data_IF_640877662688
#
_entry.id   IF_640877662688
#
_cell.length_a   1.000
_cell.length_b   1.000
_cell.length_c   1.000
_cell.angle_alpha   90.00
_cell.angle_beta   90.00
_cell.angle_gamma   90.00
#
_symmetry.space_group_name_H-M   'P 1'
#
loop_
_entity.id
_entity.type
_entity.pdbx_description
1 polymer ?
#
# COMPACT_ATOMS: atom_id res chain seq x y z
N UNK A 1 59.13 17.59 -6.95
CA UNK A 1 57.75 17.43 -6.58
C UNK A 1 56.93 16.30 -7.08
N UNK A 2 57.14 15.39 -6.13
CA UNK A 2 56.45 13.86 -6.22
C UNK A 2 55.54 13.64 -4.95
N UNK A 3 54.48 14.25 -4.96
CA UNK A 3 53.73 13.59 -3.35
C UNK A 3 51.89 13.70 -3.52
N UNK A 4 51.47 13.78 -4.98
CA UNK A 4 50.10 13.16 -5.56
C UNK A 4 49.68 12.60 -6.00
N UNK A 5 50.11 11.62 -6.77
CA UNK A 5 49.75 10.43 -7.38
C UNK A 5 49.21 9.25 -6.80
N UNK A 6 49.99 8.96 -5.94
CA UNK A 6 49.56 7.94 -5.12
C UNK A 6 48.23 7.65 -4.33
N UNK A 7 47.42 9.28 -3.65
CA UNK A 7 46.19 8.76 -3.20
C UNK A 7 44.91 8.69 -4.20
N UNK A 8 45.27 9.22 -5.76
CA UNK A 8 44.28 9.08 -6.76
C UNK A 8 43.65 7.45 -6.80
N UNK A 9 45.23 6.78 -6.77
CA UNK A 9 44.97 5.94 -6.98
C UNK A 9 44.17 4.37 -6.22
N UNK A 10 44.34 4.95 -5.18
CA UNK A 10 43.92 4.33 -4.08
C UNK A 10 42.25 4.75 -3.75
N UNK A 11 42.00 6.01 -4.12
CA UNK A 11 40.09 6.65 -4.02
C UNK A 11 39.86 5.31 -5.16
N UNK A 12 40.94 5.46 -6.63
CA UNK A 12 39.86 4.75 -7.62
C UNK A 12 39.69 3.22 -7.51
N UNK A 13 40.88 2.55 -6.68
CA UNK A 13 40.63 1.50 -6.22
C UNK A 13 39.50 0.81 -5.28
N UNK A 14 38.87 2.09 -3.96
CA UNK A 14 37.84 1.98 -3.35
C UNK A 14 36.59 2.16 -4.26
N UNK A 15 36.59 2.69 -5.72
CA UNK A 15 35.31 2.82 -5.84
C UNK A 15 34.88 1.78 -6.80
N UNK A 16 35.86 0.94 -7.50
CA UNK A 16 36.05 -0.10 -8.19
C UNK A 16 35.78 -1.18 -7.62
N UNK A 17 36.11 -1.00 -6.29
CA UNK A 17 35.89 -2.32 -5.03
C UNK A 17 33.96 -2.12 -4.68
N UNK A 18 33.57 -0.98 -4.54
CA UNK A 18 32.22 -0.53 -4.62
C UNK A 18 31.44 -1.01 -5.55
N UNK A 19 31.31 -0.71 -6.61
CA UNK A 19 30.74 -1.17 -8.10
C UNK A 19 30.81 -2.76 -7.88
N UNK A 20 31.92 -3.43 -7.89
CA UNK A 20 31.92 -4.82 -7.91
C UNK A 20 31.14 -5.12 -6.84
N UNK A 21 31.18 -4.77 -5.58
CA UNK A 21 30.45 -5.35 -4.18
C UNK A 21 28.86 -4.90 -5.08
N UNK A 22 28.45 -3.87 -5.09
CA UNK A 22 27.24 -3.28 -5.61
C UNK A 22 26.49 -4.09 -6.66
N UNK A 23 27.21 -4.82 -7.63
CA UNK A 23 27.01 -5.30 -8.47
C UNK A 23 26.78 -7.10 -8.42
N UNK A 24 27.98 -7.47 -7.46
CA UNK A 24 27.82 -8.62 -6.84
C UNK A 24 26.19 -8.83 -6.25
N UNK A 25 26.42 -7.94 -5.38
CA UNK A 25 24.86 -7.94 -4.57
C UNK A 25 23.67 -7.54 -5.71
N UNK A 26 23.59 -6.99 -6.79
CA UNK A 26 22.58 -7.11 -7.33
C UNK A 26 22.28 -8.25 -7.93
N UNK A 27 23.19 -8.59 -8.43
CA UNK A 27 23.56 -10.20 -9.00
C UNK A 27 23.03 -11.56 -8.44
N UNK A 28 22.67 -11.13 -7.45
CA UNK A 28 22.88 -12.21 -6.33
C UNK A 28 21.06 -12.19 -6.06
N UNK A 29 20.78 -10.85 -5.36
CA UNK A 29 19.66 -10.70 -5.27
C UNK A 29 18.66 -10.30 -6.44
N UNK A 30 18.77 -10.48 -7.38
CA UNK A 30 18.18 -10.07 -8.61
C UNK A 30 17.10 -10.96 -8.73
N UNK A 31 17.22 -11.99 -8.36
CA UNK A 31 15.32 -12.79 -8.58
C UNK A 31 14.30 -12.48 -7.18
N UNK A 32 15.71 -12.28 -6.00
CA UNK A 32 14.53 -11.91 -4.78
C UNK A 32 13.26 -10.44 -4.99
N UNK A 33 14.53 -9.76 -5.55
CA UNK A 33 14.02 -8.41 -5.90
C UNK A 33 12.69 -8.39 -6.91
N UNK A 34 12.98 -9.54 -7.54
CA UNK A 34 11.76 -9.29 -8.82
C UNK A 34 10.57 -10.07 -8.53
N UNK A 35 10.87 -10.94 -7.41
CA UNK A 35 9.89 -11.67 -6.57
C UNK A 35 9.49 -10.93 -6.26
N UNK A 36 9.63 -10.30 -5.39
CA UNK A 36 9.48 -8.94 -3.98
C UNK A 36 8.27 -8.21 -5.07
N UNK A 37 8.92 -7.58 -6.02
CA UNK A 37 8.04 -6.69 -6.70
C UNK A 37 7.11 -7.35 -7.99
N UNK A 38 7.19 -8.75 -7.97
CA UNK A 38 6.05 -9.57 -8.58
C UNK A 38 4.73 -10.20 -7.82
N UNK A 39 5.54 -10.59 -6.42
CA UNK A 39 4.81 -10.38 -5.42
C UNK A 39 3.79 -9.41 -5.03
N UNK A 40 4.64 -8.28 -4.46
CA UNK A 40 3.95 -6.84 -4.31
C UNK A 40 3.07 -6.75 -5.61
N UNK A 41 3.18 -6.51 -6.79
CA UNK A 41 2.51 -6.48 -8.02
C UNK A 41 1.11 -7.73 -8.46
N UNK A 42 1.37 -8.86 -8.15
CA UNK A 42 0.50 -10.15 -7.77
C UNK A 42 -0.57 -9.73 -6.34
N UNK A 43 -0.22 -9.39 -4.89
CA UNK A 43 -0.76 -8.67 -4.37
C UNK A 43 -1.62 -7.64 -4.41
N UNK A 44 -1.05 -6.84 -5.12
CA UNK A 44 -1.91 -5.74 -5.90
C UNK A 44 -2.74 -5.55 -7.05
N UNK A 45 -2.29 -7.02 -7.77
CA UNK A 45 -3.64 -7.22 -9.15
C UNK A 45 -5.23 -7.00 -8.88
N UNK A 46 -5.74 -5.67 -8.66
CA UNK A 46 -6.96 -5.45 -8.78
C UNK A 46 -7.31 -6.70 -9.69
N UNK A 47 -7.92 -7.79 -8.76
CA UNK A 47 -9.06 -8.42 -9.48
C UNK A 47 -10.49 -7.98 -10.31
N UNK A 48 -10.65 -8.20 -11.12
CA UNK A 48 -11.47 -7.75 -11.75
C UNK A 48 -12.55 -7.20 -10.77
N UNK A 49 -12.78 -5.86 -10.83
CA UNK A 49 -12.99 -5.70 -8.96
C UNK A 49 -14.39 -5.50 -8.76
N UNK A 50 -14.92 -6.31 -7.75
CA UNK A 50 -16.67 -6.15 -7.56
C UNK A 50 -16.65 -4.50 -7.35
N UNK A 51 -15.58 -3.53 -7.09
CA UNK A 51 -15.70 -2.49 -7.53
C UNK A 51 -16.00 -1.57 -8.75
N UNK A 52 -15.42 -2.38 -10.15
CA UNK A 52 -15.69 -1.84 -11.23
C UNK A 52 -16.96 -2.50 -11.60
N UNK A 53 -17.88 -3.42 -11.29
CA UNK A 53 -19.19 -4.29 -11.58
C UNK A 53 -20.24 -3.06 -10.97
N UNK A 54 -19.75 -2.93 -9.65
CA UNK A 54 -20.56 -1.81 -8.91
C UNK A 54 -20.71 -0.62 -9.78
N UNK A 55 -19.27 0.40 -10.03
CA UNK A 55 -19.12 1.50 -10.57
C UNK A 55 -19.73 1.09 -12.16
N UNK A 56 -19.69 0.15 -12.61
CA UNK A 56 -20.81 -0.22 -14.03
C UNK A 56 -22.12 0.13 -13.64
N UNK A 57 -22.42 -1.07 -12.83
CA UNK A 57 -23.98 -0.67 -12.10
C UNK A 57 -24.35 0.74 -11.70
N UNK A 58 -23.55 1.40 -11.11
CA UNK A 58 -23.73 2.47 -10.15
C UNK A 58 -24.19 4.37 -11.28
N UNK A 59 -23.56 3.66 -12.44
CA UNK A 59 -24.66 4.42 -13.72
C UNK A 59 -25.90 4.38 -13.85
N UNK A 60 -26.92 3.40 -13.22
CA UNK A 60 -27.85 3.39 -13.22
C UNK A 60 -29.01 3.49 -12.36
N UNK A 61 -28.89 4.53 -11.46
CA UNK A 61 -29.78 4.83 -10.55
C UNK A 61 -29.69 5.14 -9.00
N UNK A 62 -28.25 4.69 -8.31
CA UNK A 62 -28.44 5.15 -6.72
C UNK A 62 -27.11 5.94 -6.72
N UNK A 63 -27.19 6.67 -5.63
CA UNK A 63 -26.39 7.84 -4.67
C UNK A 63 -24.89 7.26 -5.27
N UNK A 64 -24.15 8.03 -6.11
CA UNK A 64 -23.10 7.44 -6.10
C UNK A 64 -21.93 7.80 -5.03
N UNK A 65 -22.03 8.49 -4.17
CA UNK A 65 -21.43 8.95 -3.51
C UNK A 65 -22.01 8.83 -1.81
N UNK A 66 -22.74 8.46 -1.98
CA UNK A 66 -23.70 7.85 -0.36
C UNK A 66 -22.32 7.11 0.85
N UNK A 67 -21.63 7.59 1.52
CA UNK A 67 -20.74 6.65 2.28
C UNK A 67 -21.21 5.46 3.03
N UNK A 68 -22.83 5.59 3.32
CA UNK A 68 -23.69 4.77 4.14
C UNK A 68 -23.93 3.40 2.73
N UNK A 69 -23.99 3.60 1.49
CA UNK A 69 -24.32 2.80 0.33
C UNK A 69 -22.74 1.63 0.20
N UNK A 70 -21.65 2.39 0.19
CA UNK A 70 -20.22 2.20 0.36
C UNK A 70 -20.30 1.49 1.73
N UNK A 71 -20.42 1.35 2.70
CA UNK A 71 -20.06 0.91 4.02
C UNK A 71 -21.24 -0.25 4.17
N UNK A 72 -22.52 -0.53 3.40
CA UNK A 72 -22.82 -1.23 3.25
C UNK A 72 -22.18 -2.60 2.02
N UNK A 73 -22.15 -1.86 1.45
CA UNK A 73 -21.09 -2.92 0.41
C UNK A 73 -19.86 -3.62 0.96
N UNK A 74 -19.25 -2.61 1.66
CA UNK A 74 -18.35 -3.20 2.64
C UNK A 74 -18.38 -4.39 3.26
N UNK A 75 -19.81 -3.92 4.36
CA UNK A 75 -20.08 -5.10 4.89
C UNK A 75 -20.40 -6.50 4.27
N UNK A 76 -21.16 -6.63 3.17
CA UNK A 76 -21.03 -7.76 2.53
C UNK A 76 -19.78 -8.27 2.03
N UNK A 77 -18.77 -7.78 1.13
CA UNK A 77 -17.61 -8.07 1.13
C UNK A 77 -16.75 -8.34 2.18
N UNK A 78 -16.63 -8.14 3.42
CA UNK A 78 -16.19 -8.81 4.61
C UNK A 78 -17.02 -10.01 5.21
N UNK A 79 -18.27 -10.39 4.76
CA UNK A 79 -18.57 -11.25 4.92
C UNK A 79 -18.55 -12.28 3.82
N UNK A 80 -18.20 -12.12 2.87
CA UNK A 80 -18.03 -12.77 1.64
C UNK A 80 -16.36 -13.43 1.80
N UNK A 81 -15.67 -12.82 2.92
CA UNK A 81 -14.03 -12.91 3.13
C UNK A 81 -13.44 -12.04 2.08
N UNK A 82 -13.97 -11.63 1.38
CA UNK A 82 -13.07 -10.10 0.28
C UNK A 82 -12.50 -9.00 1.29
N UNK A 83 -11.74 -9.47 2.12
CA UNK A 83 -11.09 -8.63 2.86
C UNK A 83 -10.67 -7.49 2.32
N UNK A 84 -9.84 -7.39 1.06
CA UNK A 84 -8.88 -6.50 0.09
C UNK A 84 -9.38 -5.63 -0.47
N UNK A 85 -10.95 -5.99 -0.92
CA UNK A 85 -11.65 -5.37 -1.66
C UNK A 85 -12.79 -4.54 -0.31
N UNK A 86 -12.72 -5.25 0.66
CA UNK A 86 -13.69 -4.21 1.61
C UNK A 86 -12.99 -3.01 2.35
N UNK A 87 -11.80 -3.24 2.08
CA UNK A 87 -10.90 -1.99 2.49
C UNK A 87 -10.50 -0.94 1.43
N UNK A 88 -10.67 -1.54 0.28
CA UNK A 88 -10.69 -0.53 -1.10
C UNK A 88 -11.75 0.35 -0.64
N UNK A 89 -13.08 -0.50 -0.37
CA UNK A 89 -14.84 0.32 -0.75
C UNK A 89 -14.75 1.26 0.84
N UNK A 90 -14.46 0.73 1.62
CA UNK A 90 -13.68 1.79 2.56
C UNK A 90 -13.02 2.72 2.85
N UNK A 91 -11.84 2.37 2.17
CA UNK A 91 -11.43 3.97 1.79
C UNK A 91 -11.40 4.91 0.99
N UNK A 92 -12.78 4.42 -0.12
CA UNK A 92 -13.82 5.15 -1.03
C UNK A 92 -14.79 5.94 -0.20
N UNK A 93 -15.48 5.25 0.72
CA UNK A 93 -16.14 6.02 1.25
C UNK A 93 -15.48 7.07 2.63
N UNK A 94 -14.07 7.00 3.01
CA UNK A 94 -13.76 8.01 3.88
C UNK A 94 -13.32 9.00 3.12
N UNK A 95 -12.50 8.88 2.07
CA UNK A 95 -13.15 10.01 1.42
C UNK A 95 -13.89 10.92 0.84
N UNK A 96 -15.53 9.91 1.37
CA UNK A 96 -16.35 11.08 1.05
C UNK A 96 -16.63 11.53 2.33
N UNK A 97 -16.48 10.78 3.61
CA UNK A 97 -16.41 10.97 4.51
C UNK A 97 -15.48 11.34 5.75
N UNK A 98 -14.46 12.47 5.54
CA UNK A 98 -12.97 11.79 6.16
C UNK A 98 -13.00 12.07 7.34
N UNK A 99 -13.94 12.70 8.01
CA UNK A 99 -13.98 13.04 9.72
C UNK A 99 -15.39 11.67 10.47
N UNK A 100 -15.35 11.14 9.55
CA UNK A 100 -16.30 9.79 9.64
C UNK A 100 -15.85 8.91 10.60
N UNK A 101 -15.76 8.61 12.20
CA UNK A 101 -15.19 7.90 12.93
C UNK A 101 -15.33 6.68 13.31
N UNK A 102 -16.71 6.45 11.98
CA UNK A 102 -17.47 4.87 11.96
C UNK A 102 -16.26 4.10 11.15
N UNK A 103 -16.44 5.03 9.96
CA UNK A 103 -15.67 4.69 8.74
C UNK A 103 -14.02 4.46 9.04
N UNK A 104 -13.69 5.36 9.47
CA UNK A 104 -12.03 4.95 10.62
C UNK A 104 -12.08 3.75 11.30
N UNK A 105 -13.11 3.19 11.91
CA UNK A 105 -12.96 2.40 12.67
C UNK A 105 -12.91 1.12 11.86
N UNK A 106 -14.01 1.28 11.26
CA UNK A 106 -14.26 -0.18 10.35
C UNK A 106 -12.74 -0.85 9.75
N UNK A 107 -12.19 0.75 8.70
CA UNK A 107 -11.10 0.36 8.05
C UNK A 107 -9.67 -0.22 8.87
N UNK A 108 -9.64 0.21 9.93
CA UNK A 108 -8.48 -0.13 10.62
C UNK A 108 -8.71 -1.35 11.26
N UNK A 109 -9.84 -1.75 11.76
CA UNK A 109 -10.43 -2.95 11.80
C UNK A 109 -10.07 -4.63 11.17
N UNK A 110 -10.56 -3.52 9.26
CA UNK A 110 -10.37 -4.71 8.53
C UNK A 110 -9.26 -4.48 8.09
N UNK A 111 -7.95 -3.40 7.93
CA UNK A 111 -6.45 -3.30 8.32
C UNK A 111 -5.94 -4.18 9.10
N UNK A 112 -6.42 -4.35 10.33
CA UNK A 112 -5.83 -5.13 11.26
C UNK A 112 -5.65 -6.68 11.15
N UNK A 113 -6.73 -6.84 10.76
CA UNK A 113 -7.24 -8.49 10.49
C UNK A 113 -6.74 -9.24 9.37
N UNK A 114 -6.00 -8.22 8.36
CA UNK A 114 -5.25 -8.16 7.17
C UNK A 114 -3.80 -8.39 7.21
N UNK A 115 -3.53 -7.77 8.66
CA UNK A 115 -2.06 -8.14 9.04
C UNK A 115 -0.98 -6.69 8.28
N UNK A 116 -1.75 -5.67 8.17
CA UNK A 116 -1.37 -4.32 7.87
C UNK A 116 -1.22 -3.34 8.82
N UNK A 117 -0.60 -3.71 10.25
CA UNK A 117 -0.41 -2.90 11.26
C UNK A 117 0.26 -1.61 10.76
N UNK A 118 1.23 -1.34 10.11
CA UNK A 118 1.35 -0.10 9.95
C UNK A 118 0.67 0.90 9.67
N UNK A 119 -0.04 1.02 8.90
CA UNK A 119 -1.30 1.25 8.20
C UNK A 119 -2.56 1.77 9.38
N UNK A 120 -2.75 0.63 10.19
CA UNK A 120 -3.60 1.02 11.47
C UNK A 120 -2.61 2.49 12.46
N UNK A 121 -1.42 1.99 12.43
CA UNK A 121 -1.55 2.88 13.44
C UNK A 121 -1.22 3.95 13.09
N UNK A 122 -1.02 4.56 12.02
CA UNK A 122 -1.15 6.15 11.36
C UNK A 122 -2.46 5.99 11.31
N UNK A 123 -3.56 5.31 11.07
CA UNK A 123 -5.04 6.36 11.08
C UNK A 123 -5.35 6.08 12.46
N UNK A 124 -4.90 5.16 13.43
CA UNK A 124 -5.23 5.71 14.83
C UNK A 124 -4.11 6.39 15.12
N UNK A 125 -3.23 7.25 15.02
CA UNK A 125 -2.77 8.06 15.24
C UNK A 125 -3.04 9.56 14.90
N UNK A 126 -3.72 9.38 13.36
CA UNK A 126 -5.03 10.78 13.09
C UNK A 126 -6.36 10.42 14.22
N UNK A 127 -6.70 9.61 14.04
CA UNK A 127 -8.08 9.52 15.29
C UNK A 127 -8.29 10.22 16.19
N UNK A 128 -6.57 10.21 16.94
CA UNK A 128 -6.21 10.54 18.60
C UNK A 128 -5.77 11.71 18.00
N UNK A 129 -5.33 12.37 17.48
CA UNK A 129 -4.92 14.00 17.36
C UNK A 129 -5.95 14.47 17.47
N UNK A 130 -7.39 14.19 16.35
CA UNK A 130 -8.41 14.73 16.23
C UNK A 130 -9.33 15.14 17.32
N UNK A 131 -9.07 14.53 18.44
CA UNK A 131 -10.13 14.19 19.78
C UNK A 131 -9.26 14.91 20.96
N UNK A 132 -8.07 15.78 20.90
CA UNK A 132 -7.28 16.43 21.68
C UNK A 132 -7.56 18.29 21.96
#
# INVERSE_FOLDING_TARGET
MYMVRKPLIIVASLTLISLIVFFIFNLAYRDQILVNQAFFRMVNIPSPSLVDIVQKSSRRNLSKDDSAFLYRLSTILIRKRMRSEAIEVLGRALKNEPDNPQLKLQLATELFNDGRYEEVERLFNELLSQVR
#
